data_IF_077307844868
#
_entry.id   IF_077307844868
#
_cell.length_a   1.000
_cell.length_b   1.000
_cell.length_c   1.000
_cell.angle_alpha   90.00
_cell.angle_beta   90.00
_cell.angle_gamma   90.00
#
_symmetry.space_group_name_H-M   'P 1'
#
loop_
_entity.id
_entity.type
_entity.pdbx_description
1 polymer ?
#
# COMPACT_ATOMS: atom_id res chain seq x y z
N UNK A 1 18.42 4.81 -25.07
CA UNK A 1 19.17 4.39 -24.07
C UNK A 1 19.38 3.76 -23.18
N UNK A 2 20.29 3.20 -22.85
CA UNK A 2 20.24 1.63 -21.58
C UNK A 2 21.78 1.44 -20.99
N UNK A 3 21.33 2.31 -19.74
CA UNK A 3 22.36 2.11 -18.71
C UNK A 3 21.59 3.18 -17.67
N UNK A 4 20.40 2.85 -16.97
CA UNK A 4 20.17 3.19 -15.63
C UNK A 4 19.77 1.99 -14.84
N UNK A 5 20.34 1.48 -13.93
CA UNK A 5 20.24 0.21 -13.24
C UNK A 5 19.61 1.12 -11.88
N UNK A 6 19.33 2.13 -11.84
CA UNK A 6 18.56 2.64 -10.61
C UNK A 6 17.14 3.58 -11.47
N UNK A 7 16.19 3.43 -10.46
CA UNK A 7 15.42 4.81 -10.20
C UNK A 7 15.27 5.27 -9.50
N UNK A 8 15.29 6.68 -9.28
CA UNK A 8 15.77 7.63 -8.55
C UNK A 8 14.11 7.59 -7.70
N UNK A 9 13.87 7.45 -6.34
CA UNK A 9 12.19 7.68 -6.40
C UNK A 9 12.60 8.65 -4.95
N UNK A 10 12.18 9.88 -5.75
CA UNK A 10 12.50 11.33 -4.64
C UNK A 10 11.59 11.53 -3.80
N UNK A 11 10.27 10.85 -4.21
CA UNK A 11 9.01 11.38 -3.67
C UNK A 11 8.39 10.35 -2.84
N UNK A 12 9.30 9.31 -2.31
CA UNK A 12 8.49 8.17 -1.46
C UNK A 12 9.59 7.89 -0.15
N UNK A 13 8.93 7.30 1.27
CA UNK A 13 9.66 7.33 2.66
C UNK A 13 10.35 5.89 1.95
N UNK A 14 12.13 5.80 2.66
CA UNK A 14 12.45 4.31 2.02
C UNK A 14 11.81 3.40 3.19
N UNK A 15 10.58 3.54 4.47
CA UNK A 15 10.60 2.36 5.55
C UNK A 15 9.15 2.06 4.07
N UNK A 16 8.41 3.05 3.90
CA UNK A 16 7.23 2.98 2.96
C UNK A 16 7.46 2.00 2.12
N UNK A 17 8.00 2.25 1.30
CA UNK A 17 8.85 1.30 -0.05
C UNK A 17 9.46 0.17 0.61
N UNK A 18 9.99 -0.23 1.36
CA UNK A 18 10.28 -1.32 2.22
C UNK A 18 8.90 -2.17 2.69
N UNK A 19 8.05 -1.57 3.53
CA UNK A 19 6.80 -2.47 3.66
C UNK A 19 6.14 -2.68 2.71
N UNK A 20 5.93 -1.79 1.43
CA UNK A 20 5.28 -1.94 0.23
C UNK A 20 5.95 -3.63 -0.32
N UNK A 21 7.46 -3.39 -0.68
CA UNK A 21 7.77 -4.83 -0.53
C UNK A 21 8.06 -6.15 0.26
N UNK A 22 7.39 -5.72 1.54
CA UNK A 22 7.40 -7.12 2.50
C UNK A 22 5.87 -7.26 2.08
N UNK A 23 4.85 -6.61 1.71
CA UNK A 23 3.73 -7.46 1.37
C UNK A 23 3.56 -7.41 0.12
N UNK A 24 4.28 -7.41 -1.30
CA UNK A 24 4.78 -7.99 -1.94
C UNK A 24 5.21 -8.90 -2.42
N UNK A 25 6.05 -9.25 -1.16
CA UNK A 25 6.64 -10.94 -1.19
C UNK A 25 6.18 -11.43 -0.25
N UNK A 26 5.51 -11.14 0.30
CA UNK A 26 4.59 -11.80 1.54
C UNK A 26 5.42 -11.98 2.48
N UNK A 27 6.30 -11.45 3.26
CA UNK A 27 7.34 -12.27 3.93
C UNK A 27 6.82 -11.94 5.51
N UNK A 28 5.43 -11.64 5.93
CA UNK A 28 5.19 -12.26 6.45
C UNK A 28 4.73 -10.42 7.79
N UNK A 29 5.39 -9.43 6.98
CA UNK A 29 4.93 -8.03 7.73
C UNK A 29 3.56 -7.62 7.48
N UNK A 30 2.60 -7.87 8.66
CA UNK A 30 1.35 -7.26 9.21
C UNK A 30 0.94 -6.40 8.61
N UNK A 31 0.16 -5.89 7.98
CA UNK A 31 -0.34 -4.23 7.32
C UNK A 31 -1.41 -4.11 8.72
N UNK A 32 -1.06 -2.82 8.97
CA UNK A 32 -1.74 -1.67 10.12
C UNK A 32 -1.94 -0.75 9.42
N UNK A 33 -3.00 -0.35 10.57
CA UNK A 33 -3.98 1.07 9.90
C UNK A 33 -2.81 2.19 9.52
N UNK A 34 -2.43 2.66 9.89
CA UNK A 34 -0.74 3.56 9.59
C UNK A 34 -0.22 3.09 8.28
N UNK A 35 -0.34 1.60 7.98
CA UNK A 35 0.31 1.21 6.85
C UNK A 35 -1.00 1.35 5.27
N UNK A 36 -1.77 0.52 5.90
CA UNK A 36 -2.76 0.35 5.03
C UNK A 36 -3.03 1.73 3.99
N UNK A 37 -2.65 2.73 4.80
CA UNK A 37 -3.08 4.13 4.04
C UNK A 37 -1.82 4.46 2.76
N UNK A 38 -1.03 4.44 3.52
CA UNK A 38 0.66 4.60 2.52
C UNK A 38 0.47 3.21 1.20
N UNK A 39 0.03 1.99 1.55
CA UNK A 39 0.63 1.26 1.07
C UNK A 39 -0.90 0.59 -0.08
N UNK A 40 -1.75 1.51 -0.06
CA UNK A 40 -3.41 1.47 -0.98
C UNK A 40 -2.59 2.71 -2.10
N UNK A 41 -1.96 4.00 -1.29
CA UNK A 41 -1.66 5.14 -2.57
C UNK A 41 0.03 4.62 -2.72
N UNK A 42 0.60 4.18 -2.32
CA UNK A 42 1.36 3.34 -3.34
C UNK A 42 1.38 1.92 -4.47
N UNK A 43 0.42 1.02 -3.68
CA UNK A 43 -0.21 0.51 -5.08
C UNK A 43 -0.78 0.54 -5.97
N UNK A 44 -1.45 1.80 -6.11
CA UNK A 44 -2.39 2.37 -6.95
C UNK A 44 -1.55 3.77 -7.85
N UNK A 45 0.01 4.22 -6.92
CA UNK A 45 0.68 4.72 -7.68
C UNK A 45 1.87 3.66 -8.86
N UNK A 46 2.19 2.81 -7.92
CA UNK A 46 3.12 2.06 -8.96
C UNK A 46 1.79 0.71 -9.78
N UNK A 47 0.53 0.82 -10.06
CA UNK A 47 -0.16 -0.26 -10.59
C UNK A 47 0.07 -1.63 -10.06
N UNK A 48 0.68 -1.88 -8.31
CA UNK A 48 0.20 -3.25 -7.96
C UNK A 48 -0.92 -3.89 -7.19
N UNK A 49 -1.65 -4.44 -8.42
CA UNK A 49 -2.82 -4.79 -7.79
C UNK A 49 -2.67 -5.90 -6.53
N UNK A 50 -1.63 -6.69 -6.42
CA UNK A 50 -1.60 -7.54 -5.19
C UNK A 50 -1.71 -6.98 -3.92
N UNK A 51 -0.52 -5.41 -3.77
CA UNK A 51 -0.48 -5.09 -2.63
C UNK A 51 -2.13 -4.10 -2.18
N UNK A 52 -3.47 -3.53 -3.33
CA UNK A 52 -4.19 -3.22 -3.09
C UNK A 52 -4.98 -4.46 -2.97
N UNK A 53 -5.23 -5.43 -3.41
CA UNK A 53 -6.36 -6.32 -3.08
C UNK A 53 -6.37 -7.05 -1.34
N UNK A 54 -4.73 -6.93 -1.10
CA UNK A 54 -4.37 -6.91 0.64
C UNK A 54 -4.43 -6.11 1.14
N UNK A 55 -4.27 -4.91 1.09
CA UNK A 55 -4.53 -3.60 1.93
C UNK A 55 -6.14 -3.82 1.77
N UNK A 56 -7.20 -4.07 1.17
CA UNK A 56 -8.60 -4.22 1.07
C UNK A 56 -9.31 -5.23 1.67
N UNK A 57 -8.48 -6.54 1.25
CA UNK A 57 -8.50 -7.18 2.37
C UNK A 57 -8.38 -7.07 4.11
N UNK A 58 -7.34 -6.32 4.18
CA UNK A 58 -6.94 -6.21 5.66
C UNK A 58 -8.14 -5.27 6.21
N UNK A 59 -8.43 -4.35 5.08
CA UNK A 59 -9.40 -2.95 5.65
C UNK A 59 -11.35 -3.64 5.64
N UNK A 60 -10.86 -4.93 5.11
CA UNK A 60 -12.52 -5.93 5.16
C UNK A 60 -12.58 -6.57 6.38
N UNK A 61 -11.60 -7.31 6.71
CA UNK A 61 -11.03 -8.04 8.05
C UNK A 61 -10.99 -7.94 9.06
N UNK A 62 -10.32 -6.05 9.44
CA UNK A 62 -9.89 -5.25 10.34
C UNK A 62 -11.50 -4.49 10.56
N UNK A 63 -12.08 -5.07 12.55
CA UNK A 63 -12.93 -4.33 12.70
C UNK A 63 -12.60 -3.30 13.49
N UNK A 64 -10.81 -2.96 13.71
CA UNK A 64 -10.06 -1.75 14.20
C UNK A 64 -10.48 -0.33 13.28
N UNK A 65 -11.07 -0.57 11.96
CA UNK A 65 -11.05 0.39 11.17
C UNK A 65 -12.61 0.86 11.15
N UNK A 66 -12.80 1.70 11.65
CA UNK A 66 -13.62 2.29 11.67
C UNK A 66 -15.37 2.53 10.18
N UNK A 67 -16.29 1.88 9.48
CA UNK A 67 -16.64 1.99 8.58
C UNK A 67 -16.58 2.86 7.78
N UNK A 68 -16.96 4.06 8.62
CA UNK A 68 -16.22 5.34 8.19
C UNK A 68 -15.13 5.71 7.87
N UNK A 69 -14.60 5.29 8.13
CA UNK A 69 -12.85 5.46 7.82
C UNK A 69 -12.50 4.58 6.51
N UNK A 70 -12.78 3.16 6.44
CA UNK A 70 -13.17 2.04 5.42
C UNK A 70 -13.86 2.76 3.96
N UNK A 71 -14.89 4.04 4.31
CA UNK A 71 -15.72 4.79 3.64
C UNK A 71 -14.85 6.37 3.08
N UNK A 72 -14.36 6.65 3.37
CA UNK A 72 -13.12 7.85 3.27
C UNK A 72 -11.99 7.36 2.51
N UNK A 73 -11.80 6.10 3.10
CA UNK A 73 -10.31 5.63 2.28
C UNK A 73 -10.27 5.34 1.08
N UNK A 74 -11.78 4.23 0.34
CA UNK A 74 -12.19 3.93 -0.50
C UNK A 74 -12.34 5.35 -1.94
N UNK A 75 -12.66 6.00 -1.28
CA UNK A 75 -13.22 7.76 -1.96
C UNK A 75 -12.06 8.20 -1.96
N UNK A 76 -11.09 8.33 -1.05
CA UNK A 76 -9.78 8.70 -1.82
C UNK A 76 -9.29 7.93 -2.54
N UNK A 77 -8.88 6.68 -2.32
CA UNK A 77 -8.50 5.92 -3.80
C UNK A 77 -8.84 5.27 -4.63
N UNK A 78 -10.30 6.01 -4.92
CA UNK A 78 -11.25 5.54 -5.91
C UNK A 78 -11.49 4.00 -6.50
N UNK A 79 -11.69 3.90 -5.07
CA UNK A 79 -11.78 1.76 -5.19
C UNK A 79 -13.37 1.35 -4.76
#
# INVERSE_FOLDING_TARGET
EKNKNEIEMNDLDRKEFIDLLHVVYSTGKKITNDSVEYLLKLGDRYQIACVIDRAEEFLFASDDVSNMEKMRIADENNL
#
